data_IF_582787522544
#
_entry.id   IF_582787522544
#
_cell.length_a   1.000
_cell.length_b   1.000
_cell.length_c   1.000
_cell.angle_alpha   90.00
_cell.angle_beta   90.00
_cell.angle_gamma   90.00
#
_symmetry.space_group_name_H-M   'P 1'
#
loop_
_entity.id
_entity.type
_entity.pdbx_description
1 polymer ?
#
# COMPACT_ATOMS: atom_id res chain seq x y z
N UNK A 1 -6.75 -26.91 -16.36
CA UNK A 1 -6.30 -26.14 -15.17
C UNK A 1 -6.07 -24.70 -15.74
N UNK A 2 -5.70 -24.19 -16.34
CA UNK A 2 -5.10 -23.31 -17.16
C UNK A 2 -6.24 -22.28 -17.09
N UNK A 3 -7.87 -22.42 -18.02
CA UNK A 3 -8.65 -22.34 -18.30
C UNK A 3 -9.46 -21.55 -16.73
N UNK A 4 -9.66 -22.54 -15.74
CA UNK A 4 -10.11 -22.40 -14.52
C UNK A 4 -9.45 -21.24 -13.80
N UNK A 5 -8.23 -21.16 -13.60
CA UNK A 5 -7.48 -20.25 -13.12
C UNK A 5 -7.63 -18.78 -13.99
N UNK A 6 -7.96 -18.73 -15.28
CA UNK A 6 -8.26 -17.33 -16.06
C UNK A 6 -9.40 -17.41 -15.70
N UNK A 7 -10.26 -17.77 -15.38
CA UNK A 7 -11.47 -17.55 -15.08
C UNK A 7 -11.69 -17.12 -13.65
N UNK A 8 -11.06 -17.97 -12.72
CA UNK A 8 -11.12 -17.68 -11.23
C UNK A 8 -10.46 -15.96 -10.85
N UNK A 9 -9.51 -15.94 -11.74
CA UNK A 9 -8.55 -14.39 -11.66
C UNK A 9 -9.28 -13.52 -12.71
N UNK A 10 -10.23 -13.55 -13.65
CA UNK A 10 -10.98 -12.47 -14.33
C UNK A 10 -11.97 -12.65 -12.84
N UNK A 11 -12.83 -13.40 -12.76
CA UNK A 11 -14.02 -13.44 -11.39
C UNK A 11 -13.18 -12.27 -10.06
N UNK A 12 -12.09 -12.63 -9.73
CA UNK A 12 -11.57 -12.22 -8.80
C UNK A 12 -11.08 -10.18 -9.16
N UNK A 13 -10.75 -10.45 -10.95
CA UNK A 13 -10.03 -9.04 -10.89
C UNK A 13 -11.34 -8.49 -11.10
N UNK A 14 -12.65 -8.59 -11.57
CA UNK A 14 -14.31 -8.19 -11.89
C UNK A 14 -14.49 -7.59 -10.53
N UNK A 15 -14.54 -8.77 -9.58
CA UNK A 15 -15.17 -8.60 -8.25
C UNK A 15 -14.06 -7.30 -7.35
N UNK A 16 -12.98 -7.32 -7.67
CA UNK A 16 -12.13 -6.29 -7.06
C UNK A 16 -11.85 -5.16 -7.43
N UNK A 17 -12.48 -4.88 -8.97
CA UNK A 17 -12.85 -3.99 -9.38
C UNK A 17 -13.94 -2.91 -9.14
N UNK A 18 -15.23 -3.53 -9.08
CA UNK A 18 -16.18 -3.56 -8.30
C UNK A 18 -16.12 -2.99 -7.41
N UNK A 19 -15.94 -3.82 -6.55
CA UNK A 19 -15.31 -3.56 -4.81
C UNK A 19 -14.39 -1.99 -4.29
N UNK A 20 -13.48 -1.94 -5.75
CA UNK A 20 -12.60 -0.91 -5.48
C UNK A 20 -13.37 0.47 -5.97
N UNK A 21 -14.32 0.41 -7.22
CA UNK A 21 -15.42 1.51 -7.31
C UNK A 21 -16.48 1.68 -6.51
N UNK A 22 -16.97 0.47 -5.30
CA UNK A 22 -17.76 0.69 -4.62
C UNK A 22 -17.03 2.02 -3.24
N UNK A 23 -16.32 1.17 -3.33
CA UNK A 23 -15.33 2.07 -1.97
C UNK A 23 -14.84 3.50 -2.39
N UNK A 24 -14.21 3.55 -3.66
CA UNK A 24 -13.79 4.82 -4.40
C UNK A 24 -15.52 6.32 -4.43
N UNK A 25 -16.81 5.38 -4.76
CA UNK A 25 -17.98 6.14 -4.20
C UNK A 25 -18.20 6.70 -2.81
N UNK A 26 -17.52 5.72 -1.76
CA UNK A 26 -17.51 6.25 -0.68
C UNK A 26 -16.66 6.72 0.19
N UNK A 27 -15.57 6.97 -0.36
CA UNK A 27 -14.49 7.74 -0.24
C UNK A 27 -13.95 9.05 -1.25
N UNK A 28 -15.06 9.20 -1.96
CA UNK A 28 -14.71 10.28 -3.09
C UNK A 28 -15.47 11.48 -2.30
N UNK A 29 -15.67 11.71 -1.44
CA UNK A 29 -15.49 12.89 -0.54
C UNK A 29 -13.91 13.52 0.34
N UNK A 30 -12.74 12.58 -0.08
CA UNK A 30 -11.70 12.68 0.65
C UNK A 30 -10.31 11.71 0.20
N UNK A 31 -9.87 11.74 -0.87
CA UNK A 31 -8.65 11.30 -0.97
C UNK A 31 -8.42 10.75 -2.12
N UNK A 32 -7.44 11.65 -3.32
CA UNK A 32 -6.76 10.82 -4.33
C UNK A 32 -5.24 10.89 -4.22
N UNK A 33 -5.76 9.83 -4.20
CA UNK A 33 -3.87 8.50 -4.15
C UNK A 33 -3.61 8.60 -5.56
N UNK A 34 -2.60 8.42 -6.33
CA UNK A 34 -2.40 7.75 -7.82
C UNK A 34 -2.31 6.77 -7.87
N UNK A 35 -2.84 5.80 -9.16
CA UNK A 35 -3.04 4.72 -8.90
C UNK A 35 -1.35 4.13 -8.83
N UNK A 36 -1.17 2.95 -8.42
CA UNK A 36 -0.09 2.54 -8.39
C UNK A 36 0.14 1.98 -9.76
N UNK A 37 1.39 2.15 -10.28
CA UNK A 37 2.54 1.88 -11.68
C UNK A 37 2.73 0.49 -11.09
N UNK A 38 2.33 -0.46 -11.78
CA UNK A 38 3.08 -1.72 -11.91
C UNK A 38 3.94 -2.20 -13.27
N UNK A 39 5.10 -1.76 -13.68
CA UNK A 39 5.71 -2.25 -14.72
C UNK A 39 6.63 -3.54 -14.33
N UNK A 40 6.13 -4.47 -14.53
CA UNK A 40 7.08 -5.68 -14.87
C UNK A 40 6.49 -6.54 -16.05
N UNK A 41 6.93 -5.75 -17.12
CA UNK A 41 6.22 -6.37 -18.60
C UNK A 41 7.11 -7.84 -19.53
N UNK A 42 7.69 -8.89 -18.08
CA UNK A 42 8.12 -10.23 -18.86
C UNK A 42 7.93 -11.26 -18.67
N UNK A 43 7.26 -11.47 -17.55
CA UNK A 43 6.77 -12.68 -16.41
C UNK A 43 5.11 -12.57 -16.09
N UNK A 44 4.32 -11.81 -16.35
CA UNK A 44 2.64 -11.86 -16.14
C UNK A 44 2.53 -13.17 -15.52
N UNK A 45 2.85 -14.05 -16.06
CA UNK A 45 1.91 -15.59 -15.67
C UNK A 45 2.54 -16.24 -14.69
N UNK A 46 3.66 -15.99 -14.53
CA UNK A 46 4.13 -17.20 -13.21
C UNK A 46 3.42 -16.90 -12.10
N UNK A 47 3.50 -18.12 -11.31
CA UNK A 47 3.01 -18.31 -9.88
C UNK A 47 3.70 -17.11 -8.90
N UNK A 48 4.83 -16.78 -9.26
CA UNK A 48 5.75 -15.61 -8.44
C UNK A 48 5.15 -14.70 -8.64
N UNK A 49 4.98 -14.12 -10.06
CA UNK A 49 4.14 -13.00 -10.53
C UNK A 49 2.60 -12.86 -9.93
N UNK A 50 2.07 -13.66 -9.83
CA UNK A 50 0.64 -13.48 -9.13
C UNK A 50 0.79 -13.34 -7.19
N UNK A 51 1.29 -13.79 -7.02
CA UNK A 51 1.97 -13.88 -5.49
C UNK A 51 2.32 -12.65 -5.54
N UNK A 52 3.62 -12.33 -6.21
CA UNK A 52 4.25 -10.48 -5.62
C UNK A 52 3.01 -9.37 -6.19
N UNK A 53 2.03 -9.55 -7.23
CA UNK A 53 0.87 -8.90 -7.32
C UNK A 53 -0.08 -9.01 -5.88
N UNK A 54 -0.28 -10.00 -5.22
CA UNK A 54 -1.23 -10.55 -4.21
C UNK A 54 -0.35 -10.12 -3.07
N UNK A 55 1.03 -9.68 -2.63
CA UNK A 55 1.41 -9.75 -1.96
C UNK A 55 1.57 -8.08 -1.64
N UNK A 56 1.90 -7.33 -2.88
CA UNK A 56 1.40 -6.01 -2.96
C UNK A 56 0.25 -5.20 -2.75
N UNK A 57 -0.93 -6.20 -3.30
CA UNK A 57 -2.19 -5.78 -2.66
C UNK A 57 -2.38 -6.44 -1.46
N UNK A 58 -2.47 -6.94 -0.72
CA UNK A 58 -2.25 -7.38 0.68
C UNK A 58 -1.40 -6.40 1.61
N UNK A 59 -0.26 -5.75 1.16
CA UNK A 59 0.54 -4.66 1.71
C UNK A 59 -0.05 -3.09 1.37
N UNK A 60 -0.69 -3.26 0.55
CA UNK A 60 -1.81 -1.78 0.28
C UNK A 60 -2.51 -1.47 0.76
N UNK A 61 -3.77 -2.70 0.95
CA UNK A 61 -4.52 -2.46 2.20
C UNK A 61 -4.03 -2.24 3.21
N UNK A 62 -2.86 -2.62 3.95
CA UNK A 62 -2.54 -2.20 5.29
C UNK A 62 -1.38 -1.19 5.15
N UNK A 63 -1.54 -0.67 4.00
CA UNK A 63 -0.68 1.37 4.11
C UNK A 63 -1.35 2.36 4.61
N UNK A 64 -3.01 2.14 4.77
CA UNK A 64 -3.74 3.03 5.08
C UNK A 64 -3.57 3.52 6.40
N UNK A 65 -3.31 4.90 6.81
CA UNK A 65 -3.30 5.54 8.15
C UNK A 65 -4.95 6.31 8.05
N UNK A 66 -5.66 6.05 8.98
CA UNK A 66 -6.61 6.79 9.17
C UNK A 66 -6.51 7.76 10.48
N UNK A 67 -7.08 8.71 10.06
CA UNK A 67 -7.08 10.03 11.65
C UNK A 67 -8.04 9.54 12.65
N UNK A 68 -7.72 9.46 13.99
CA UNK A 68 -7.83 9.09 15.24
C UNK A 68 -7.47 7.22 15.74
N UNK A 69 -7.25 6.59 14.31
CA UNK A 69 -6.08 5.38 14.80
C UNK A 69 -5.04 5.44 15.27
N UNK A 70 -4.26 3.95 15.72
CA UNK A 70 -3.24 3.99 16.22
C UNK A 70 -2.09 4.86 15.14
N UNK A 71 -1.10 6.07 15.39
CA UNK A 71 -0.30 6.40 14.63
C UNK A 71 0.82 4.46 13.67
N UNK A 72 0.89 5.16 12.46
CA UNK A 72 1.78 3.40 11.85
C UNK A 72 3.19 3.76 12.69
N UNK A 73 3.92 2.74 13.52
CA UNK A 73 5.15 2.56 13.59
C UNK A 73 6.44 2.05 12.81
N UNK A 74 6.38 2.90 11.70
CA UNK A 74 7.55 2.47 10.46
C UNK A 74 8.62 2.56 10.67
N UNK A 75 9.55 1.72 9.81
CA UNK A 75 10.92 2.24 9.90
C UNK A 75 11.53 3.03 9.20
N UNK A 76 12.48 3.87 9.87
CA UNK A 76 13.70 4.93 9.25
C UNK A 76 14.74 4.59 9.54
N UNK A 77 15.50 5.48 8.85
CA UNK A 77 17.41 5.14 9.28
C UNK A 77 17.99 6.62 9.13
N UNK A 78 17.89 6.83 10.22
CA UNK A 78 19.12 7.83 10.61
C UNK A 78 20.08 8.13 9.51
N UNK A 79 20.29 9.57 9.30
CA UNK A 79 20.68 10.00 8.13
C UNK A 79 22.56 10.13 8.68
N UNK A 80 22.88 10.07 10.22
CA UNK A 80 24.60 10.28 10.41
C UNK A 80 25.13 9.20 10.47
N UNK A 81 24.49 7.76 11.48
CA UNK A 81 24.58 6.41 11.31
C UNK A 81 24.28 5.19 10.54
N UNK A 82 23.04 5.78 9.52
CA UNK A 82 22.46 4.51 8.66
C UNK A 82 21.86 3.53 9.96
N UNK A 83 21.78 3.70 11.32
CA UNK A 83 20.97 3.40 11.92
C UNK A 83 19.65 3.05 11.60
N UNK A 84 18.94 1.75 11.93
CA UNK A 84 17.21 1.72 11.56
C UNK A 84 16.97 2.50 13.22
N UNK A 85 15.67 3.24 13.11
CA UNK A 85 15.30 3.83 14.02
C UNK A 85 13.54 3.16 14.01
N UNK A 86 12.75 3.56 14.48
CA UNK A 86 11.03 3.54 14.32
C UNK A 86 10.14 5.20 14.16
N UNK A 87 9.07 5.64 13.30
CA UNK A 87 8.95 6.86 13.82
C UNK A 87 8.46 7.33 14.83
N UNK A 88 8.01 6.35 16.10
CA UNK A 88 7.48 6.76 17.06
C UNK A 88 8.68 6.70 18.24
N UNK A 89 9.85 6.36 17.94
CA UNK A 89 10.80 6.69 18.73
C UNK A 89 11.25 8.00 18.74
N UNK A 90 10.81 8.96 17.87
CA UNK A 90 10.74 10.87 17.99
C UNK A 90 10.20 11.03 18.90
N UNK A 91 9.01 10.16 19.20
CA UNK A 91 7.71 11.08 19.92
C UNK A 91 8.32 11.02 21.58
N UNK A 92 8.06 12.47 22.10
CA UNK A 92 8.30 13.03 23.57
C UNK A 92 7.12 13.07 24.02
N UNK A 93 7.10 12.40 24.68
CA UNK A 93 6.12 12.81 26.04
C UNK A 93 4.31 12.67 25.24
N UNK A 94 4.01 13.74 25.55
CA UNK A 94 2.61 14.30 25.03
C UNK A 94 2.51 15.32 23.46
N UNK A 95 4.03 15.71 23.46
CA UNK A 95 4.26 16.24 22.26
C UNK A 95 3.97 15.98 21.03
N UNK A 96 3.18 16.48 20.57
CA UNK A 96 2.62 16.44 18.76
C UNK A 96 3.89 15.92 18.24
N UNK A 97 4.04 15.02 17.54
CA UNK A 97 5.00 14.85 16.37
C UNK A 97 4.63 15.08 15.15
N UNK A 98 5.20 15.85 14.36
CA UNK A 98 4.70 16.41 13.14
C UNK A 98 5.22 16.01 11.81
N UNK A 99 5.22 14.99 10.87
CA UNK A 99 5.80 14.54 9.98
C UNK A 99 5.53 15.40 8.49
N UNK A 100 7.05 15.19 7.95
CA UNK A 100 7.16 15.98 6.54
C UNK A 100 7.78 15.10 5.69
N UNK A 101 6.65 14.56 4.69
CA UNK A 101 7.64 13.47 3.57
C UNK A 101 8.24 14.01 2.64
N UNK A 102 9.15 14.37 2.15
CA UNK A 102 9.49 14.80 0.38
C UNK A 102 10.93 14.41 0.44
N UNK A 103 11.32 14.58 -1.33
CA UNK A 103 12.38 13.97 -1.38
C UNK A 103 12.77 15.82 -2.55
N UNK A 104 14.25 15.76 -2.64
CA UNK A 104 15.20 17.04 -3.68
C UNK A 104 14.27 16.08 -5.28
N UNK A 105 13.90 16.97 -5.77
CA UNK A 105 14.01 16.61 -7.34
C UNK A 105 14.88 17.46 -7.67
#
# INVERSE_FOLDING_TARGET
>A
MAAVMFWLLDFLCIRKKVFFRMKEQEDSADAMDPPLCISDSNRLFSLESLKAVWHGHKLDFLKEAHLGHGAPNTEVVHLEDQRRARILDYAKDNRPLILNFGSCT
#
